data_IF_661528986951
#
_entry.id   IF_661528986951
#
_cell.length_a   1.000
_cell.length_b   1.000
_cell.length_c   1.000
_cell.angle_alpha   90.00
_cell.angle_beta   90.00
_cell.angle_gamma   90.00
#
_symmetry.space_group_name_H-M   'P 1'
#
loop_
_entity.id
_entity.type
_entity.pdbx_description
1 polymer ?
#
# COMPACT_ATOMS: atom_id res chain seq x y z
N UNK A 1 -29.14 -88.80 33.02
CA UNK A 1 -28.06 -87.58 32.62
C UNK A 1 -29.06 -86.01 32.33
N UNK A 2 -29.18 -85.07 33.65
CA UNK A 2 -30.25 -84.20 33.76
C UNK A 2 -29.06 -82.95 33.96
N UNK A 3 -29.11 -82.17 32.51
CA UNK A 3 -28.74 -80.62 32.37
C UNK A 3 -30.10 -79.35 32.95
N UNK A 4 -29.72 -78.62 34.60
CA UNK A 4 -30.53 -77.49 35.17
C UNK A 4 -29.89 -76.35 33.97
N UNK A 5 -31.42 -75.98 33.29
CA UNK A 5 -31.46 -74.04 33.05
C UNK A 5 -31.04 -73.13 34.52
N UNK A 6 -29.86 -72.59 34.12
CA UNK A 6 -29.83 -71.11 34.73
C UNK A 6 -30.73 -70.29 34.00
N UNK A 7 -31.24 -70.13 35.06
CA UNK A 7 -32.38 -68.76 34.54
C UNK A 7 -31.27 -67.37 35.01
N UNK A 8 -31.02 -66.67 34.10
CA UNK A 8 -30.45 -65.57 34.12
C UNK A 8 -31.63 -64.10 34.03
N UNK A 9 -31.94 -63.47 34.97
CA UNK A 9 -32.78 -62.10 35.36
C UNK A 9 -31.83 -61.00 34.70
N UNK A 10 -32.18 -60.66 33.47
CA UNK A 10 -31.78 -59.23 32.81
C UNK A 10 -32.67 -58.23 33.70
N UNK A 11 -31.92 -57.75 34.74
CA UNK A 11 -33.05 -56.32 35.41
C UNK A 11 -32.99 -55.60 34.03
N UNK A 12 -33.80 -54.78 33.56
CA UNK A 12 -34.43 -53.72 33.08
C UNK A 12 -34.22 -53.00 34.04
N UNK A 13 -33.19 -51.73 34.12
CA UNK A 13 -33.13 -51.05 34.72
C UNK A 13 -33.98 -49.55 33.54
N UNK A 14 -34.96 -49.45 33.65
CA UNK A 14 -35.54 -48.24 33.21
C UNK A 14 -35.10 -47.18 33.78
N UNK A 15 -33.98 -46.49 33.39
CA UNK A 15 -33.63 -45.14 33.65
C UNK A 15 -34.24 -44.39 32.72
N UNK A 16 -35.52 -44.17 33.20
CA UNK A 16 -36.40 -43.01 32.44
C UNK A 16 -35.82 -41.47 33.42
N UNK A 17 -35.18 -41.23 32.82
CA UNK A 17 -34.35 -39.74 32.89
C UNK A 17 -35.19 -38.94 32.57
N UNK A 18 -35.62 -37.93 32.74
CA UNK A 18 -35.84 -36.17 32.83
C UNK A 18 -35.38 -35.94 31.29
N UNK A 19 -35.06 -36.39 30.36
CA UNK A 19 -35.12 -35.46 29.13
C UNK A 19 -36.21 -34.63 28.85
N UNK A 20 -36.23 -33.30 29.87
CA UNK A 20 -36.69 -32.24 29.37
C UNK A 20 -36.76 -32.25 27.44
N UNK A 21 -37.99 -32.34 26.92
CA UNK A 21 -37.77 -32.09 25.53
C UNK A 21 -37.58 -31.07 25.48
N UNK A 22 -36.48 -30.22 24.71
CA UNK A 22 -36.30 -28.90 24.11
C UNK A 22 -36.51 -29.20 22.60
N UNK A 23 -37.57 -28.85 22.26
CA UNK A 23 -38.09 -28.34 20.72
C UNK A 23 -37.26 -27.99 20.41
N UNK A 24 -36.96 -28.81 19.23
CA UNK A 24 -35.57 -28.02 18.46
C UNK A 24 -36.27 -27.56 17.08
N UNK A 25 -36.19 -26.77 16.82
CA UNK A 25 -36.19 -26.10 15.23
C UNK A 25 -35.39 -26.70 14.53
N UNK A 26 -36.20 -26.23 13.15
CA UNK A 26 -35.36 -27.25 12.28
C UNK A 26 -35.62 -26.06 11.46
N UNK A 27 -34.23 -25.45 10.38
CA UNK A 27 -34.09 -25.59 8.81
C UNK A 27 -34.39 -26.16 8.02
N UNK A 28 -35.17 -25.71 6.68
CA UNK A 28 -35.37 -26.56 5.70
C UNK A 28 -34.54 -25.28 4.65
N UNK A 29 -33.94 -25.93 3.61
CA UNK A 29 -33.23 -25.19 2.11
C UNK A 29 -34.00 -25.91 0.60
N UNK A 30 -34.35 -24.64 0.32
CA UNK A 30 -34.93 -25.09 -1.43
C UNK A 30 -34.24 -24.25 -2.26
N UNK A 31 -33.91 -24.71 -3.94
CA UNK A 31 -32.79 -24.07 -4.41
C UNK A 31 -32.90 -24.61 -5.83
N UNK A 32 -31.72 -23.89 -6.48
CA UNK A 32 -31.02 -24.50 -7.70
C UNK A 32 -29.81 -25.01 -8.29
N UNK A 33 -29.63 -25.44 -9.24
CA UNK A 33 -28.05 -25.46 -9.55
C UNK A 33 -28.03 -25.28 -11.05
N UNK A 34 -27.13 -24.58 -11.37
CA UNK A 34 -27.01 -23.53 -12.75
C UNK A 34 -25.37 -24.43 -12.79
N UNK A 35 -25.35 -24.43 -14.07
CA UNK A 35 -23.80 -24.18 -14.61
C UNK A 35 -23.16 -23.04 -14.61
N UNK A 36 -21.83 -22.63 -14.11
CA UNK A 36 -21.31 -21.80 -13.95
C UNK A 36 -20.98 -20.96 -14.72
N UNK A 37 -20.88 -21.86 -15.73
CA UNK A 37 -20.42 -21.31 -17.16
C UNK A 37 -21.03 -20.75 -18.50
N UNK A 38 -22.31 -21.20 -18.33
CA UNK A 38 -23.63 -21.11 -19.30
C UNK A 38 -24.46 -20.35 -18.68
N UNK A 39 -25.33 -20.21 -17.04
CA UNK A 39 -26.23 -20.10 -16.57
C UNK A 39 -27.56 -20.98 -17.13
N UNK A 40 -26.81 -22.30 -17.39
CA UNK A 40 -28.44 -22.47 -17.69
C UNK A 40 -28.64 -23.69 -16.54
N UNK A 41 -29.58 -24.66 -16.30
CA UNK A 41 -29.98 -25.11 -15.31
C UNK A 41 -29.42 -26.67 -15.08
N UNK A 42 -29.12 -26.90 -14.15
CA UNK A 42 -28.26 -28.47 -14.05
C UNK A 42 -29.03 -29.63 -13.47
N UNK A 43 -29.62 -30.42 -14.35
CA UNK A 43 -30.86 -31.52 -13.98
C UNK A 43 -29.68 -32.90 -13.75
N UNK A 44 -30.27 -33.73 -12.90
CA UNK A 44 -29.45 -35.23 -12.42
C UNK A 44 -28.42 -34.66 -11.78
N UNK A 45 -28.31 -33.87 -10.35
CA UNK A 45 -27.35 -34.00 -10.09
C UNK A 45 -27.74 -34.49 -8.44
N UNK A 46 -26.83 -34.71 -7.71
CA UNK A 46 -26.98 -35.09 -5.93
C UNK A 46 -27.28 -34.16 -5.02
N UNK A 47 -27.83 -33.92 -3.94
CA UNK A 47 -26.84 -33.14 -2.76
C UNK A 47 -27.99 -32.99 -1.63
N UNK A 48 -26.57 -33.06 -0.84
CA UNK A 48 -26.50 -33.80 0.83
C UNK A 48 -26.16 -32.42 1.87
N UNK A 49 -26.74 -32.39 2.74
CA UNK A 49 -26.52 -31.75 3.99
C UNK A 49 -25.77 -32.57 4.97
N UNK A 50 -24.79 -32.74 5.25
CA UNK A 50 -24.26 -33.08 6.58
C UNK A 50 -23.79 -32.32 7.90
N UNK A 51 -24.08 -32.71 8.86
CA UNK A 51 -24.10 -32.51 10.38
C UNK A 51 -23.94 -33.43 11.39
N UNK A 52 -22.54 -33.64 11.94
CA UNK A 52 -22.14 -33.87 13.13
C UNK A 52 -22.08 -35.89 12.52
N UNK A 53 -23.15 -36.65 12.85
CA UNK A 53 -23.13 -37.96 12.22
C UNK A 53 -23.96 -38.14 11.54
N UNK A 54 -24.67 -37.30 10.89
CA UNK A 54 -26.07 -37.75 9.97
C UNK A 54 -25.59 -37.04 8.81
N UNK A 55 -26.20 -37.33 7.53
CA UNK A 55 -26.17 -37.41 6.52
C UNK A 55 -27.90 -37.03 5.63
N UNK A 56 -28.15 -35.83 5.40
CA UNK A 56 -29.58 -36.22 4.86
C UNK A 56 -29.13 -35.70 3.02
N UNK A 57 -29.88 -36.81 2.16
CA UNK A 57 -30.00 -37.05 1.20
C UNK A 57 -31.14 -35.65 0.79
N UNK A 58 -31.07 -34.99 -0.19
CA UNK A 58 -31.67 -33.83 -0.44
C UNK A 58 -32.84 -34.38 -1.91
N UNK A 59 -33.93 -34.49 -1.82
CA UNK A 59 -34.88 -34.42 -3.00
C UNK A 59 -34.88 -33.83 -4.45
N UNK A 60 -34.42 -33.65 -5.55
CA UNK A 60 -34.21 -32.93 -6.35
C UNK A 60 -35.85 -33.39 -7.76
N UNK A 61 -36.63 -32.21 -7.61
CA UNK A 61 -37.62 -32.02 -8.77
C UNK A 61 -37.35 -32.57 -10.12
N UNK A 62 -37.30 -33.13 -11.07
CA UNK A 62 -36.67 -34.01 -11.88
C UNK A 62 -37.76 -32.83 -13.39
N UNK A 63 -38.72 -31.88 -13.08
CA UNK A 63 -39.41 -30.83 -14.02
C UNK A 63 -38.96 -29.73 -14.04
N UNK A 64 -38.45 -29.21 -13.08
CA UNK A 64 -38.34 -27.72 -12.48
C UNK A 64 -36.63 -27.76 -12.16
N UNK A 65 -36.23 -28.83 -11.63
CA UNK A 65 -34.85 -28.29 -11.20
C UNK A 65 -34.41 -28.22 -9.63
N UNK A 66 -35.32 -28.48 -9.25
CA UNK A 66 -35.60 -27.76 -8.00
C UNK A 66 -35.14 -28.97 -6.75
N UNK A 67 -34.23 -28.15 -5.83
CA UNK A 67 -34.09 -28.75 -4.65
C UNK A 67 -34.73 -29.24 -3.03
N UNK A 68 -35.20 -29.75 -2.67
CA UNK A 68 -35.38 -29.84 -1.23
C UNK A 68 -34.61 -30.29 -0.02
N UNK A 69 -33.56 -30.22 0.27
CA UNK A 69 -32.82 -30.21 1.43
C UNK A 69 -34.05 -30.87 2.55
N UNK A 70 -33.81 -32.07 3.26
CA UNK A 70 -34.47 -32.34 4.28
C UNK A 70 -34.36 -31.26 5.61
N UNK A 71 -34.48 -31.52 7.04
CA UNK A 71 -34.35 -30.65 7.98
C UNK A 71 -33.36 -30.74 8.86
N UNK A 72 -32.14 -29.82 8.75
CA UNK A 72 -31.45 -29.39 9.39
C UNK A 72 -31.74 -29.19 10.96
N UNK A 73 -31.21 -29.28 12.07
CA UNK A 73 -31.41 -28.37 13.44
C UNK A 73 -31.31 -27.08 13.22
N UNK A 74 -31.83 -26.48 13.99
CA UNK A 74 -31.12 -24.86 14.34
C UNK A 74 -29.69 -24.79 15.06
N UNK A 75 -28.99 -24.01 15.22
CA UNK A 75 -27.90 -23.91 16.14
C UNK A 75 -26.63 -25.09 15.85
N UNK A 76 -26.89 -25.24 14.58
CA UNK A 76 -25.82 -26.06 14.06
C UNK A 76 -25.22 -25.95 13.01
N UNK A 77 -23.76 -26.63 12.97
CA UNK A 77 -22.80 -26.30 11.63
C UNK A 77 -23.34 -27.44 10.21
N UNK A 78 -23.13 -27.18 9.38
CA UNK A 78 -23.48 -28.16 8.31
C UNK A 78 -22.79 -27.98 7.26
N UNK A 79 -22.37 -28.98 6.67
CA UNK A 79 -22.16 -28.74 5.27
C UNK A 79 -22.50 -29.21 3.89
N UNK A 80 -22.57 -28.67 3.00
CA UNK A 80 -23.73 -29.12 1.79
C UNK A 80 -22.78 -29.46 0.51
N UNK A 81 -23.02 -30.56 -0.08
CA UNK A 81 -22.26 -31.48 -0.87
C UNK A 81 -23.29 -31.44 -1.95
N UNK A 82 -22.50 -31.28 -3.34
CA UNK A 82 -23.45 -31.55 -4.60
C UNK A 82 -22.85 -32.29 -5.66
N UNK A 83 -22.92 -33.07 -5.93
CA UNK A 83 -22.05 -33.95 -7.13
C UNK A 83 -22.95 -34.17 -8.29
N UNK A 84 -22.68 -34.24 -9.62
CA UNK A 84 -22.80 -33.86 -10.90
C UNK A 84 -21.56 -34.42 -11.55
N UNK A 85 -22.08 -35.66 -12.28
CA UNK A 85 -21.07 -36.12 -13.26
C UNK A 85 -20.95 -35.65 -14.14
N UNK A 86 -19.53 -35.10 -14.86
CA UNK A 86 -18.69 -34.06 -15.61
C UNK A 86 -18.51 -32.34 -14.74
N UNK A 87 -18.69 -32.41 -13.35
CA UNK A 87 -18.80 -31.30 -12.86
C UNK A 87 -17.68 -31.42 -11.44
N UNK A 88 -17.06 -30.01 -11.38
CA UNK A 88 -16.03 -30.12 -10.17
C UNK A 88 -17.17 -30.38 -9.27
N UNK A 89 -16.41 -31.18 -7.77
CA UNK A 89 -17.12 -30.85 -6.44
C UNK A 89 -17.23 -29.68 -6.03
N UNK A 90 -18.64 -29.89 -5.14
CA UNK A 90 -18.81 -28.65 -4.78
C UNK A 90 -18.97 -28.98 -3.34
N UNK A 91 -18.90 -28.32 -2.32
CA UNK A 91 -18.64 -28.46 -0.53
C UNK A 91 -18.69 -26.83 -0.42
N UNK A 92 -20.13 -26.67 0.47
CA UNK A 92 -20.13 -25.18 1.11
C UNK A 92 -20.29 -25.54 2.52
N UNK A 93 -19.39 -25.02 3.21
CA UNK A 93 -19.19 -25.04 5.31
C UNK A 93 -20.67 -23.78 4.98
N UNK A 94 -21.96 -24.26 6.35
CA UNK A 94 -22.41 -23.44 6.55
C UNK A 94 -22.42 -23.45 8.04
N UNK A 95 -21.81 -22.23 8.35
CA UNK A 95 -22.02 -21.68 9.90
C UNK A 95 -23.55 -21.63 10.70
N UNK A 96 -23.25 -22.11 11.94
CA UNK A 96 -24.54 -21.75 12.62
C UNK A 96 -25.17 -20.45 12.50
N UNK A 97 -26.34 -20.60 12.11
CA UNK A 97 -27.39 -19.73 11.85
C UNK A 97 -28.06 -19.59 13.64
N UNK A 98 -27.49 -18.41 14.10
CA UNK A 98 -28.07 -18.04 15.56
C UNK A 98 -29.16 -17.85 15.17
N UNK A 99 -30.66 -18.66 15.54
CA UNK A 99 -31.75 -18.51 15.66
C UNK A 99 -31.94 -17.26 16.63
N UNK A 100 -32.27 -15.98 16.50
CA UNK A 100 -32.69 -15.11 17.40
C UNK A 100 -33.53 -15.70 18.40
N UNK A 101 -32.96 -15.17 19.51
CA UNK A 101 -33.31 -15.69 21.02
C UNK A 101 -35.39 -15.88 20.89
N UNK A 102 -35.86 -16.78 20.44
CA UNK A 102 -37.15 -17.17 20.71
C UNK A 102 -37.60 -17.68 21.94
N UNK A 103 -37.73 -18.07 23.10
CA UNK A 103 -37.63 -18.65 24.34
C UNK A 103 -39.39 -19.12 23.95
N UNK A 104 -39.82 -19.04 23.20
CA UNK A 104 -41.55 -19.11 23.22
C UNK A 104 -42.26 -19.56 21.47
N UNK A 105 -41.13 -20.28 20.53
CA UNK A 105 -41.32 -20.69 19.25
C UNK A 105 -41.94 -21.98 19.19
N UNK A 106 -43.05 -22.39 18.97
CA UNK A 106 -43.39 -23.83 18.52
C UNK A 106 -42.63 -24.22 17.47
N UNK A 107 -42.15 -25.51 17.35
CA UNK A 107 -41.63 -26.31 16.31
C UNK A 107 -41.59 -25.33 15.23
N UNK A 108 -40.96 -24.95 14.42
CA UNK A 108 -41.21 -24.25 13.45
C UNK A 108 -40.33 -24.48 12.69
N UNK A 109 -40.55 -25.16 11.07
CA UNK A 109 -39.41 -25.36 9.92
C UNK A 109 -39.05 -24.09 9.12
N UNK A 110 -38.89 -23.33 8.81
CA UNK A 110 -37.95 -22.11 8.41
C UNK A 110 -37.49 -22.79 7.09
N UNK A 111 -37.85 -22.23 5.91
CA UNK A 111 -37.75 -22.46 5.04
C UNK A 111 -36.30 -21.39 3.98
N UNK A 112 -35.54 -21.69 3.39
CA UNK A 112 -34.17 -20.93 2.90
C UNK A 112 -34.09 -21.19 1.28
N UNK A 113 -33.89 -20.03 0.50
CA UNK A 113 -33.83 -20.14 -0.75
C UNK A 113 -32.81 -19.90 -0.90
N UNK A 114 -31.39 -20.88 -1.44
CA UNK A 114 -30.31 -20.43 -1.99
C UNK A 114 -30.12 -21.27 -3.41
N UNK A 115 -29.17 -20.82 -4.31
CA UNK A 115 -29.00 -21.45 -5.42
C UNK A 115 -27.57 -22.21 -5.33
N UNK A 116 -26.83 -23.23 -6.23
CA UNK A 116 -25.57 -23.30 -6.53
C UNK A 116 -24.96 -23.13 -7.83
N UNK A 117 -23.85 -22.90 -7.80
CA UNK A 117 -23.48 -22.98 -9.42
C UNK A 117 -22.04 -24.21 -9.15
N UNK A 118 -22.26 -25.09 -10.37
CA UNK A 118 -21.06 -25.78 -10.73
C UNK A 118 -20.63 -25.80 -11.61
N UNK A 119 -19.18 -25.90 -11.78
CA UNK A 119 -18.91 -25.97 -12.93
C UNK A 119 -18.45 -26.79 -13.59
N UNK A 120 -18.03 -26.90 -15.04
CA UNK A 120 -17.31 -28.81 -16.07
C UNK A 120 -15.84 -28.43 -15.48
N UNK A 121 -15.88 -29.58 -15.27
CA UNK A 121 -14.93 -30.54 -15.30
C UNK A 121 -13.65 -30.25 -16.36
N UNK A 122 -12.72 -29.62 -16.67
CA UNK A 122 -11.23 -29.49 -17.17
C UNK A 122 -12.00 -28.81 -17.99
N UNK A 123 -13.11 -27.47 -17.70
CA UNK A 123 -13.28 -26.11 -18.43
C UNK A 123 -11.76 -25.62 -18.16
N UNK A 124 -10.87 -25.16 -19.22
CA UNK A 124 -9.73 -24.07 -18.95
C UNK A 124 -10.29 -23.16 -18.83
N UNK A 125 -9.94 -22.20 -17.99
CA UNK A 125 -10.01 -20.55 -17.44
C UNK A 125 -9.32 -20.13 -18.84
N UNK A 126 -10.08 -19.18 -19.66
CA UNK A 126 -9.31 -18.40 -20.72
C UNK A 126 -7.98 -17.34 -20.18
N UNK A 127 -7.12 -17.15 -20.77
CA UNK A 127 -5.83 -16.48 -20.41
C UNK A 127 -6.30 -14.85 -20.54
N UNK A 128 -5.93 -14.24 -19.35
CA UNK A 128 -6.12 -12.98 -18.67
C UNK A 128 -4.63 -12.36 -18.81
N UNK A 129 -5.09 -10.54 -19.19
CA UNK A 129 -3.82 -9.56 -19.10
C UNK A 129 -4.51 -8.78 -18.43
N UNK A 130 -3.00 -8.68 -17.14
CA UNK A 130 -3.41 -7.16 -16.07
C UNK A 130 -2.47 -6.39 -16.40
N UNK A 131 -3.05 -4.85 -16.99
CA UNK A 131 -2.30 -4.09 -16.91
C UNK A 131 -2.55 -2.88 -15.72
N UNK A 132 -1.29 -2.76 -15.52
CA UNK A 132 -0.58 -2.34 -13.44
C UNK A 132 -0.11 -1.19 -14.36
N UNK A 133 -0.87 0.04 -13.62
CA UNK A 133 0.25 1.41 -14.20
C UNK A 133 0.38 2.05 -13.17
N UNK A 134 1.19 2.75 -12.31
CA UNK A 134 1.75 3.36 -12.01
C UNK A 134 0.98 4.97 -11.53
N UNK A 135 1.12 5.61 -10.53
CA UNK A 135 0.49 6.62 -10.54
C UNK A 135 1.32 7.84 -10.11
N UNK A 136 1.28 8.86 -10.49
CA UNK A 136 2.49 10.09 -11.01
C UNK A 136 3.80 9.54 -11.47
N UNK A 137 3.66 8.62 -12.18
CA UNK A 137 4.83 8.81 -13.05
C UNK A 137 4.52 8.06 -15.03
N UNK A 138 5.09 8.31 -15.54
CA UNK A 138 5.04 7.20 -16.69
C UNK A 138 5.96 6.03 -16.80
N UNK A 139 6.72 5.96 -15.85
CA UNK A 139 7.72 4.80 -15.65
C UNK A 139 7.07 3.20 -15.88
N UNK A 140 7.35 2.21 -16.11
CA UNK A 140 6.56 0.66 -16.83
C UNK A 140 7.05 0.19 -14.93
N UNK A 141 6.09 -0.14 -14.68
CA UNK A 141 5.59 -0.98 -13.13
C UNK A 141 6.26 -2.73 -13.91
N UNK A 142 7.50 -2.66 -12.50
CA UNK A 142 7.53 -4.04 -12.26
C UNK A 142 8.04 -4.57 -10.75
N UNK A 143 7.32 -6.27 -10.60
CA UNK A 143 7.25 -6.61 -9.47
C UNK A 143 6.43 -8.06 -9.67
N UNK A 144 5.74 -8.63 -8.51
CA UNK A 144 5.40 -9.83 -8.77
C UNK A 144 3.45 -9.50 -8.25
N UNK A 145 2.95 -10.58 -8.95
CA UNK A 145 1.59 -10.67 -8.58
C UNK A 145 1.02 -11.96 -8.11
N UNK A 146 0.59 -12.20 -6.84
CA UNK A 146 -0.07 -13.41 -6.73
C UNK A 146 -1.65 -13.42 -6.61
N UNK A 147 -2.08 -14.61 -7.30
CA UNK A 147 -3.07 -15.04 -6.75
C UNK A 147 -3.81 -15.88 -6.20
N UNK A 148 -4.34 -15.76 -5.07
CA UNK A 148 -5.32 -16.91 -4.20
C UNK A 148 -6.47 -17.29 -3.97
N UNK A 149 -6.95 -18.72 -4.65
CA UNK A 149 -8.23 -18.52 -4.34
C UNK A 149 -9.28 -18.08 -2.80
N UNK A 150 -9.75 -17.34 -2.95
CA UNK A 150 -10.73 -17.13 -1.95
C UNK A 150 -11.95 -17.45 -1.86
N UNK A 151 -12.63 -17.32 -0.94
CA UNK A 151 -13.82 -17.91 -0.39
C UNK A 151 -14.89 -16.45 -0.65
N UNK A 152 -15.19 -15.93 -1.74
CA UNK A 152 -15.83 -15.29 -3.06
C UNK A 152 -15.50 -13.69 -1.59
N UNK A 153 -14.60 -13.46 -1.83
CA UNK A 153 -14.27 -11.51 -1.40
C UNK A 153 -15.36 -10.78 -2.40
N UNK A 154 -16.67 -9.82 -1.51
CA UNK A 154 -17.27 -8.85 -2.09
C UNK A 154 -18.38 -9.18 -2.23
N UNK A 155 -18.99 -9.62 -2.24
CA UNK A 155 -20.57 -9.79 -1.71
C UNK A 155 -21.15 -9.61 -0.39
N UNK A 156 -21.94 -8.94 -0.12
CA UNK A 156 -21.87 -7.95 1.36
C UNK A 156 -22.09 -9.06 2.16
N UNK A 157 -21.38 -9.34 3.58
CA UNK A 157 -21.78 -9.35 4.74
C UNK A 157 -22.93 -10.62 5.19
N UNK A 158 -22.37 -11.75 5.44
CA UNK A 158 -23.12 -12.52 6.13
C UNK A 158 -23.37 -12.75 7.88
N UNK A 159 -23.35 -11.18 8.28
CA UNK A 159 -23.76 -10.42 9.02
C UNK A 159 -24.80 -10.00 8.75
N UNK A 160 -25.82 -9.68 7.30
CA UNK A 160 -27.16 -9.41 7.29
C UNK A 160 -28.14 -10.52 7.48
N UNK A 161 -27.92 -11.95 8.04
CA UNK A 161 -28.79 -12.92 8.02
C UNK A 161 -30.27 -13.01 8.71
N UNK A 162 -30.93 -11.98 7.86
CA UNK A 162 -32.55 -12.60 8.28
C UNK A 162 -32.99 -13.54 7.29
N UNK A 163 -33.66 -14.36 7.95
CA UNK A 163 -34.01 -15.71 6.94
C UNK A 163 -35.68 -15.17 5.90
N UNK A 164 -35.37 -15.72 5.42
CA UNK A 164 -36.67 -15.21 4.15
C UNK A 164 -37.71 -16.31 3.86
N UNK A 165 -38.76 -16.05 3.66
CA UNK A 165 -39.85 -17.15 3.22
C UNK A 165 -40.57 -16.68 1.76
N UNK A 166 -40.00 -16.77 0.66
CA UNK A 166 -40.88 -17.19 -0.67
C UNK A 166 -41.28 -16.48 -0.70
N UNK A 167 -41.12 -15.48 -1.73
CA UNK A 167 -41.06 -14.74 -3.28
C UNK A 167 -40.09 -14.10 -4.01
N UNK A 168 -39.93 -14.12 -4.95
CA UNK A 168 -39.01 -13.21 -5.88
C UNK A 168 -38.79 -11.73 -5.74
N UNK A 169 -38.60 -11.33 -4.24
CA UNK A 169 -39.07 -9.74 -3.88
C UNK A 169 -37.75 -9.15 -2.84
N UNK A 170 -37.48 -8.05 -2.64
CA UNK A 170 -36.84 -6.64 -1.77
C UNK A 170 -35.43 -7.06 -1.39
N UNK A 171 -35.17 -8.49 -0.81
CA UNK A 171 -33.81 -8.91 -0.92
C UNK A 171 -32.85 -9.81 -1.01
N UNK A 172 -32.95 -10.25 -1.83
CA UNK A 172 -31.61 -10.49 -3.35
C UNK A 172 -32.06 -11.83 -3.02
N UNK A 173 -30.64 -12.73 -3.81
CA UNK A 173 -30.47 -13.69 -4.14
C UNK A 173 -29.63 -14.71 -3.12
N UNK A 174 -30.00 -15.62 -2.30
CA UNK A 174 -29.15 -16.61 -1.71
C UNK A 174 -28.06 -17.15 -2.64
N UNK A 175 -26.86 -17.34 -2.64
CA UNK A 175 -26.22 -18.55 -3.29
C UNK A 175 -24.48 -19.43 -2.23
N UNK A 176 -24.88 -20.64 -2.59
CA UNK A 176 -23.77 -21.30 -1.91
C UNK A 176 -22.27 -20.87 -2.44
N UNK A 177 -21.13 -20.97 -1.71
CA UNK A 177 -20.36 -20.91 -2.07
C UNK A 177 -19.08 -21.75 -1.84
N UNK A 178 -18.63 -22.25 -2.96
CA UNK A 178 -17.74 -23.55 -3.15
C UNK A 178 -16.56 -23.72 -2.69
N UNK A 179 -16.18 -24.24 -1.22
CA UNK A 179 -15.02 -23.90 -0.35
C UNK A 179 -13.88 -24.94 -1.09
N UNK A 180 -14.35 -25.98 -2.03
CA UNK A 180 -13.56 -27.09 -2.39
C UNK A 180 -12.70 -25.77 -3.69
N UNK A 181 -13.11 -25.08 -3.93
CA UNK A 181 -12.41 -23.99 -4.59
C UNK A 181 -11.08 -23.43 -4.04
N UNK A 182 -11.24 -23.79 -2.31
CA UNK A 182 -9.74 -23.08 -2.18
C UNK A 182 -8.82 -23.86 -2.16
N UNK A 183 -8.87 -24.69 -1.97
CA UNK A 183 -8.26 -26.21 -2.26
C UNK A 183 -6.98 -25.90 -3.59
N UNK A 184 -7.62 -24.87 -4.66
CA UNK A 184 -6.51 -24.65 -5.47
C UNK A 184 -5.23 -24.03 -5.27
N UNK A 185 -4.16 -24.29 -6.19
CA UNK A 185 -3.09 -23.53 -5.44
C UNK A 185 -3.05 -22.00 -5.97
N UNK A 186 -2.52 -21.18 -5.31
CA UNK A 186 -2.32 -19.99 -5.75
C UNK A 186 -0.68 -19.84 -6.46
N UNK A 187 -1.17 -18.90 -7.44
CA UNK A 187 0.12 -18.77 -8.66
C UNK A 187 0.20 -17.46 -8.18
N UNK A 188 2.01 -17.27 -9.06
CA UNK A 188 2.65 -15.95 -8.20
C UNK A 188 3.27 -15.53 -9.76
N UNK A 189 3.66 -14.76 -10.42
CA UNK A 189 4.01 -14.44 -11.46
C UNK A 189 5.01 -13.08 -11.28
N UNK A 190 5.98 -12.64 -11.26
CA UNK A 190 6.49 -12.27 -12.21
C UNK A 190 6.34 -11.06 -13.48
N UNK A 191 5.86 -9.57 -13.75
CA UNK A 191 5.68 -8.76 -14.38
C UNK A 191 6.68 -7.56 -14.44
N UNK A 192 6.70 -7.23 -15.88
CA UNK A 192 7.92 -5.83 -16.72
C UNK A 192 6.61 -5.23 -17.66
N UNK A 193 6.96 -4.40 -17.69
CA UNK A 193 6.41 -3.36 -18.46
C UNK A 193 4.89 -2.84 -18.10
N UNK A 194 4.19 -3.21 -16.59
CA UNK A 194 3.27 -3.19 -16.55
C UNK A 194 1.96 -4.40 -16.79
N UNK A 195 2.82 -5.27 -17.18
CA UNK A 195 1.81 -6.30 -18.28
C UNK A 195 2.17 -7.26 -17.35
N UNK A 196 1.38 -8.13 -17.01
CA UNK A 196 1.15 -10.08 -16.91
C UNK A 196 -0.16 -10.68 -17.37
N UNK A 197 0.58 -11.83 -17.66
CA UNK A 197 -0.42 -12.26 -18.97
C UNK A 197 -0.53 -13.83 -17.85
N UNK A 198 -1.74 -14.34 -17.45
CA UNK A 198 -2.14 -15.65 -17.00
C UNK A 198 -2.43 -16.49 -18.21
N UNK A 199 -1.76 -17.89 -18.72
CA UNK A 199 -1.65 -18.76 -19.77
C UNK A 199 -3.60 -19.39 -19.88
N UNK A 200 -3.72 -19.64 -20.31
CA UNK A 200 -5.37 -20.71 -20.10
C UNK A 200 -4.72 -21.78 -19.59
N UNK A 201 -6.16 -21.96 -18.71
CA UNK A 201 -6.30 -23.09 -17.70
C UNK A 201 -5.00 -22.98 -16.28
N UNK A 202 -4.35 -21.50 -16.80
CA UNK A 202 -3.40 -21.24 -15.40
C UNK A 202 -4.19 -21.01 -13.78
N UNK A 203 -5.50 -20.59 -14.55
CA UNK A 203 -6.14 -20.08 -13.44
C UNK A 203 -7.14 -21.23 -13.41
N UNK A 204 -8.02 -20.89 -12.40
CA UNK A 204 -9.66 -22.27 -12.92
C UNK A 204 -10.77 -21.44 -13.03
N UNK A 205 -11.16 -21.82 -13.68
CA UNK A 205 -12.48 -21.11 -14.47
C UNK A 205 -13.47 -21.08 -13.32
N UNK A 206 -14.17 -19.20 -13.24
CA UNK A 206 -15.08 -19.22 -11.97
C UNK A 206 -14.44 -19.17 -10.60
N UNK A 207 -13.41 -19.56 -10.96
CA UNK A 207 -12.80 -19.14 -9.35
C UNK A 207 -12.43 -17.74 -8.94
N UNK A 208 -12.77 -17.42 -7.76
CA UNK A 208 -12.70 -16.09 -7.51
C UNK A 208 -10.75 -15.68 -6.51
N UNK A 209 -9.96 -15.39 -6.67
CA UNK A 209 -9.01 -15.38 -6.16
C UNK A 209 -8.67 -13.43 -5.30
N UNK A 210 -8.24 -13.76 -4.17
CA UNK A 210 -7.86 -12.44 -3.95
C UNK A 210 -6.54 -12.23 -4.43
N UNK A 211 -5.98 -11.35 -4.71
CA UNK A 211 -5.01 -10.61 -5.70
C UNK A 211 -4.21 -9.80 -5.05
N UNK A 212 -2.96 -9.66 -5.22
CA UNK A 212 -1.60 -9.20 -4.19
C UNK A 212 -1.03 -8.95 -5.27
N UNK A 213 -0.80 -7.91 -5.68
CA UNK A 213 0.67 -6.58 -6.46
C UNK A 213 1.50 -6.05 -5.80
N UNK A 214 2.50 -6.62 -5.61
CA UNK A 214 3.71 -6.31 -4.59
C UNK A 214 4.87 -6.56 -5.16
N UNK A 215 6.37 -5.97 -4.10
CA UNK A 215 7.47 -5.99 -4.40
C UNK A 215 7.83 -4.92 -5.84
N UNK A 216 7.04 -3.89 -5.77
CA UNK A 216 6.84 -2.78 -7.07
C UNK A 216 7.54 -1.67 -6.25
N UNK A 217 8.93 -1.43 -7.06
CA UNK A 217 9.73 0.03 -6.22
C UNK A 217 8.64 1.25 -5.92
N UNK A 218 8.87 1.74 -4.62
CA UNK A 218 8.53 2.74 -4.29
C UNK A 218 6.80 2.62 -4.26
N UNK A 219 6.46 1.71 -4.11
CA UNK A 219 4.69 1.67 -4.09
C UNK A 219 4.10 0.47 -2.99
N UNK A 220 3.16 0.91 -2.43
CA UNK A 220 2.41 -0.32 -1.32
C UNK A 220 1.82 -1.23 -2.28
N UNK A 221 1.58 -2.42 -1.44
CA UNK A 221 0.97 -3.56 -1.68
C UNK A 221 -0.30 -3.13 -2.32
N UNK A 222 -0.58 -3.66 -3.51
CA UNK A 222 -2.10 -3.66 -3.83
C UNK A 222 -2.69 -4.75 -3.84
N UNK A 223 -4.22 -4.46 -3.17
CA UNK A 223 -5.12 -6.08 -2.70
C UNK A 223 -6.29 -5.59 -3.55
N UNK A 224 -6.76 -6.49 -4.62
CA UNK A 224 -8.24 -6.56 -4.55
C UNK A 224 -8.56 -7.90 -4.83
N UNK A 225 -10.06 -7.96 -5.78
CA UNK A 225 -10.61 -9.55 -6.03
C UNK A 225 -10.89 -9.56 -7.37
N UNK A 226 -10.34 -10.80 -8.18
CA UNK A 226 -10.54 -11.33 -9.54
C UNK A 226 -11.09 -12.51 -9.52
N UNK A 227 -12.38 -12.53 -11.23
CA UNK A 227 -12.73 -13.92 -10.93
C UNK A 227 -12.37 -14.48 -11.96
N UNK A 228 -11.68 -16.01 -11.68
CA UNK A 228 -11.58 -16.10 -13.13
C UNK A 228 -12.48 -16.85 -14.24
N UNK A 229 -12.18 -16.03 -15.93
CA UNK A 229 -12.99 -16.06 -16.74
C UNK A 229 -13.40 -14.64 -17.48
N UNK A 230 -13.35 -13.53 -16.03
CA UNK A 230 -13.10 -12.33 -16.41
C UNK A 230 -12.56 -11.72 -17.46
N UNK A 231 -12.83 -11.07 -18.48
CA UNK A 231 -11.85 -10.15 -19.45
C UNK A 231 -10.35 -9.54 -19.06
N UNK A 232 -10.23 -8.81 -19.77
CA UNK A 232 -8.57 -7.96 -19.35
C UNK A 232 -8.80 -6.65 -18.46
N UNK A 233 -8.22 -6.91 -17.20
CA UNK A 233 -8.06 -6.22 -16.10
C UNK A 233 -7.11 -4.87 -16.23
N UNK A 234 -7.45 -3.68 -15.89
CA UNK A 234 -6.49 -2.77 -15.50
C UNK A 234 -6.19 -2.22 -13.96
N UNK A 235 -5.43 -1.92 -13.78
CA UNK A 235 -5.15 -1.16 -12.16
C UNK A 235 -4.38 -0.29 -12.27
N UNK A 236 -4.08 0.75 -11.01
CA UNK A 236 -3.46 1.76 -11.17
C UNK A 236 -2.75 1.79 -9.38
N UNK A 237 -1.73 1.83 -9.23
CA UNK A 237 -0.86 1.28 -7.86
C UNK A 237 -0.89 2.89 -7.51
N UNK A 238 -1.23 3.02 -6.42
CA UNK A 238 -0.22 4.14 -5.42
C UNK A 238 0.68 4.15 -4.64
N UNK A 239 1.61 5.02 -4.42
CA UNK A 239 3.02 5.19 -4.35
C UNK A 239 2.66 4.48 -3.10
N UNK A 240 3.60 4.24 -2.27
CA UNK A 240 3.62 3.87 -1.14
C UNK A 240 3.49 4.61 0.07
N UNK A 241 3.02 5.33 0.93
CA UNK A 241 2.83 6.02 2.01
C UNK A 241 3.87 5.95 2.40
N UNK A 242 4.66 6.87 2.22
CA UNK A 242 5.89 7.75 3.36
C UNK A 242 5.62 8.80 4.13
N UNK A 243 6.73 8.49 4.92
CA UNK A 243 6.41 9.91 5.78
C UNK A 243 6.98 11.07 4.97
N UNK A 244 6.35 11.74 5.34
CA UNK A 244 6.94 13.15 4.42
C UNK A 244 7.82 13.50 4.55
N UNK A 245 8.93 13.84 3.52
CA UNK A 245 9.91 14.36 3.38
C UNK A 245 10.31 15.32 4.57
N UNK A 246 11.38 15.11 5.23
CA UNK A 246 11.56 15.90 6.43
C UNK A 246 12.91 15.72 6.66
N UNK A 247 13.46 17.58 6.98
CA UNK A 247 15.66 17.21 7.86
C UNK A 247 14.45 16.89 9.04
N UNK A 248 15.72 15.81 9.61
CA UNK A 248 15.94 15.53 10.44
C UNK A 248 16.97 16.08 11.75
N UNK A 249 18.16 16.19 10.98
CA UNK A 249 19.10 17.10 10.83
C UNK A 249 19.92 18.09 10.63
N UNK A 250 20.31 19.28 10.88
CA UNK A 250 21.44 20.05 10.26
C UNK A 250 22.72 20.61 11.46
N UNK A 251 23.67 20.50 10.53
CA UNK A 251 24.97 21.00 11.32
C UNK A 251 25.08 21.96 12.29
N UNK A 252 23.97 23.48 12.17
CA UNK A 252 24.02 24.70 13.17
C UNK A 252 23.06 23.61 13.91
N UNK A 253 22.62 23.13 14.44
CA UNK A 253 21.66 22.65 15.32
C UNK A 253 22.79 22.65 16.85
N UNK A 254 24.02 21.78 16.02
CA UNK A 254 24.89 21.34 17.84
C UNK A 254 25.73 22.58 17.94
N UNK A 255 25.57 23.57 17.32
CA UNK A 255 26.51 24.88 17.57
C UNK A 255 28.25 24.74 17.44
N UNK A 256 28.22 23.28 16.03
CA UNK A 256 29.39 23.02 16.08
C UNK A 256 30.08 24.00 14.90
N UNK A 257 31.49 24.72 14.73
CA UNK A 257 31.87 25.21 14.19
C UNK A 257 32.34 24.43 12.74
N UNK A 258 32.25 24.49 11.82
CA UNK A 258 32.89 24.34 10.26
C UNK A 258 34.46 25.32 10.06
N UNK A 259 35.34 24.64 9.83
CA UNK A 259 36.30 25.14 9.30
C UNK A 259 36.45 25.39 7.85
N UNK A 260 35.38 25.07 7.27
CA UNK A 260 35.02 24.94 5.59
C UNK A 260 34.15 25.67 5.15
N UNK A 261 32.92 26.18 6.56
CA UNK A 261 31.60 26.75 6.33
C UNK A 261 30.82 25.50 5.73
N UNK A 262 30.91 24.22 5.45
CA UNK A 262 29.76 23.02 5.86
C UNK A 262 28.76 23.13 6.29
N UNK A 263 27.78 23.55 5.60
CA UNK A 263 26.59 22.89 5.82
C UNK A 263 25.82 21.49 5.55
N UNK A 264 25.76 20.64 6.42
CA UNK A 264 25.31 19.42 6.44
C UNK A 264 23.87 19.38 6.99
N UNK A 265 22.70 18.86 5.91
CA UNK A 265 21.84 18.42 6.24
C UNK A 265 21.32 17.01 6.25
N UNK A 266 20.74 16.10 7.13
CA UNK A 266 19.96 15.24 7.02
C UNK A 266 18.66 14.63 6.74
N UNK A 267 17.93 14.07 6.19
CA UNK A 267 16.53 13.91 5.91
C UNK A 267 16.24 12.46 6.33
N UNK A 268 14.99 12.56 6.86
CA UNK A 268 14.02 10.50 6.97
C UNK A 268 14.15 9.77 6.75
N UNK A 269 14.78 9.93 4.82
CA UNK A 269 14.81 9.13 3.40
C UNK A 269 15.47 10.05 2.50
N UNK A 270 15.85 9.08 1.58
CA UNK A 270 17.26 9.12 0.46
C UNK A 270 16.14 10.50 -0.21
N UNK A 271 16.84 11.35 -0.75
CA UNK A 271 16.52 12.59 -1.65
C UNK A 271 17.37 12.30 -2.99
N UNK A 272 16.50 13.24 -3.85
CA UNK A 272 17.47 13.47 -5.05
C UNK A 272 16.71 14.93 -5.35
N UNK A 273 17.01 15.98 -6.39
CA UNK A 273 16.77 16.83 -7.07
C UNK A 273 15.40 16.78 -7.52
N UNK A 274 14.29 17.56 -7.64
CA UNK A 274 13.24 17.51 -7.86
C UNK A 274 13.16 17.42 -9.51
N UNK A 275 14.10 17.95 -10.01
CA UNK A 275 14.22 17.40 -11.43
C UNK A 275 15.89 17.41 -11.74
N UNK A 276 16.53 16.26 -11.93
CA UNK A 276 18.02 16.57 -12.28
C UNK A 276 19.16 17.40 -13.21
N UNK A 277 17.82 17.52 -14.38
CA UNK A 277 17.96 18.63 -15.28
C UNK A 277 18.42 20.18 -14.72
N UNK A 278 18.25 20.30 -13.33
CA UNK A 278 18.01 21.88 -12.54
C UNK A 278 19.22 21.54 -11.81
N UNK A 279 20.32 20.31 -11.63
CA UNK A 279 21.41 21.30 -10.89
C UNK A 279 22.06 21.95 -10.99
N UNK A 280 22.44 22.09 -12.15
CA UNK A 280 23.35 23.49 -12.07
C UNK A 280 22.28 24.97 -11.85
N UNK A 281 21.01 24.74 -12.36
CA UNK A 281 20.41 25.94 -11.96
C UNK A 281 20.17 26.06 -9.86
N UNK A 282 20.09 25.54 -9.48
CA UNK A 282 20.09 25.19 -8.13
C UNK A 282 21.77 24.90 -7.06
N UNK A 283 22.30 25.38 -7.84
CA UNK A 283 23.82 25.60 -7.52
C UNK A 283 24.08 27.31 -7.93
N UNK A 284 23.63 27.91 -8.70
CA UNK A 284 23.39 29.20 -9.53
C UNK A 284 22.83 29.77 -8.58
N UNK A 285 21.64 29.30 -8.31
CA UNK A 285 20.75 30.28 -6.86
C UNK A 285 21.32 29.92 -5.25
N UNK A 286 22.22 29.03 -4.81
CA UNK A 286 23.08 28.81 -3.98
C UNK A 286 24.13 30.08 -3.92
N UNK A 287 25.03 30.33 -5.01
CA UNK A 287 25.66 31.35 -5.59
C UNK A 287 25.30 32.24 -5.21
N UNK A 288 24.06 32.87 -6.10
CA UNK A 288 23.69 33.96 -6.22
C UNK A 288 22.84 34.24 -4.74
N UNK A 289 22.87 33.82 -3.89
CA UNK A 289 22.66 33.39 -2.39
C UNK A 289 23.61 33.75 -1.16
N UNK A 290 24.41 33.28 -1.83
CA UNK A 290 26.02 33.47 -0.93
C UNK A 290 26.63 34.60 -0.33
N UNK A 291 26.54 34.58 0.77
CA UNK A 291 27.11 35.95 1.64
C UNK A 291 28.23 35.62 2.49
N UNK A 292 29.08 36.48 2.61
CA UNK A 292 30.90 36.09 3.50
C UNK A 292 30.61 37.14 4.16
N UNK A 293 31.03 36.56 5.82
CA UNK A 293 31.20 37.74 6.82
C UNK A 293 32.62 37.63 7.27
N UNK A 294 33.43 38.48 6.98
CA UNK A 294 34.94 38.54 6.77
C UNK A 294 35.36 40.30 7.40
N UNK A 295 35.20 40.59 8.51
CA UNK A 295 35.68 41.81 8.95
C UNK A 295 37.20 42.37 8.61
N UNK A 296 37.40 43.45 7.75
CA UNK A 296 38.55 43.49 8.01
C UNK A 296 39.37 44.29 9.30
N UNK A 297 40.24 43.47 9.89
CA UNK A 297 40.53 43.73 11.29
C UNK A 297 42.01 44.12 11.60
N UNK A 298 43.08 44.29 10.27
CA UNK A 298 44.27 44.54 10.07
C UNK A 298 44.21 46.08 9.42
N UNK A 299 43.25 46.92 8.51
CA UNK A 299 43.10 47.98 8.11
C UNK A 299 44.49 47.65 6.96
N UNK A 300 44.91 46.44 6.16
CA UNK A 300 45.52 46.92 5.00
C UNK A 300 45.29 47.33 3.57
N UNK A 301 45.69 48.21 3.36
CA UNK A 301 45.25 48.77 2.34
C UNK A 301 45.27 47.80 0.87
N UNK A 302 43.93 47.84 0.59
CA UNK A 302 43.74 46.68 -0.90
C UNK A 302 44.70 46.71 -1.98
N UNK A 303 45.67 45.57 -1.40
CA UNK A 303 47.52 46.35 -2.17
C UNK A 303 47.31 46.46 -3.66
N UNK A 304 45.65 45.83 -4.60
CA UNK A 304 45.54 46.38 -6.30
C UNK A 304 45.37 47.77 -6.24
N UNK A 305 44.78 48.47 -5.37
CA UNK A 305 43.96 50.03 -6.07
C UNK A 305 45.18 50.93 -5.88
N UNK A 306 45.73 51.00 -7.11
CA UNK A 306 46.76 51.93 -7.29
C UNK A 306 47.18 53.77 -6.95
N UNK A 307 46.96 53.58 -5.27
CA UNK A 307 47.19 55.00 -4.30
C UNK A 307 47.21 56.23 -5.15
N UNK A 308 46.17 56.23 -5.53
CA UNK A 308 46.14 57.70 -6.56
C UNK A 308 46.56 58.99 -5.67
N UNK A 309 47.40 58.82 -4.36
CA UNK A 309 47.97 59.89 -3.62
C UNK A 309 47.68 60.73 -3.38
N UNK A 310 46.31 60.73 -2.82
CA UNK A 310 45.50 61.60 -2.29
C UNK A 310 45.12 61.65 -0.61
N UNK A 311 45.86 60.77 0.20
CA UNK A 311 45.47 60.73 1.48
C UNK A 311 46.50 61.55 2.32
N UNK A 312 45.94 62.91 2.44
CA UNK A 312 46.49 63.68 3.27
C UNK A 312 47.02 63.47 4.38
N UNK A 313 47.95 63.20 4.93
CA UNK A 313 48.02 63.22 6.12
C UNK A 313 47.80 64.07 7.49
N UNK A 314 46.65 63.60 8.25
CA UNK A 314 46.81 64.34 9.52
C UNK A 314 45.32 64.68 9.95
N UNK A 315 44.35 63.99 9.44
CA UNK A 315 42.72 64.14 9.48
C UNK A 315 41.54 63.17 8.78
N UNK A 316 41.48 62.60 9.76
CA UNK A 316 40.54 61.05 9.88
C UNK A 316 40.45 60.02 9.15
N UNK A 317 39.97 59.35 8.83
CA UNK A 317 40.31 57.82 9.02
C UNK A 317 40.37 57.09 7.67
N UNK A 318 41.21 56.43 7.01
CA UNK A 318 41.05 55.97 5.99
C UNK A 318 40.86 54.13 6.46
N UNK A 319 40.73 53.56 7.60
CA UNK A 319 39.92 52.83 8.33
C UNK A 319 38.49 53.12 8.47
N UNK A 320 37.79 52.72 7.69
CA UNK A 320 36.04 52.44 7.45
C UNK A 320 35.54 51.12 7.89
N UNK A 321 36.81 50.20 8.41
CA UNK A 321 36.00 49.29 9.08
C UNK A 321 34.53 48.75 8.63
N UNK A 322 34.60 49.02 6.82
CA UNK A 322 33.58 48.18 6.64
C UNK A 322 33.82 46.81 6.22
N UNK A 323 32.56 45.91 6.54
CA UNK A 323 32.69 44.50 6.49
C UNK A 323 33.23 44.42 4.95
N UNK A 324 34.44 43.28 4.74
CA UNK A 324 33.64 42.69 3.00
C UNK A 324 32.83 42.02 2.92
N UNK A 325 31.88 42.11 2.75
CA UNK A 325 30.49 41.54 2.32
C UNK A 325 31.10 41.05 0.62
N UNK A 326 31.71 40.07 0.60
CA UNK A 326 31.16 39.66 -0.95
C UNK A 326 30.33 39.26 -1.00
N UNK A 327 29.03 40.27 -1.83
CA UNK A 327 27.99 39.88 -2.57
C UNK A 327 28.19 40.16 -4.06
N UNK A 328 27.97 38.78 -4.57
CA UNK A 328 28.26 38.57 -5.61
C UNK A 328 27.30 39.39 -6.80
N UNK A 329 26.84 40.85 -6.43
CA UNK A 329 26.05 41.34 -7.48
C UNK A 329 27.13 42.68 -8.02
N UNK A 330 28.03 42.25 -9.18
CA UNK A 330 28.51 42.88 -10.03
C UNK A 330 26.91 42.83 -11.76
N UNK A 331 26.45 43.89 -11.02
CA UNK A 331 25.36 43.70 -12.18
C UNK A 331 25.97 44.37 -13.94
N UNK A 332 27.44 44.62 -14.01
CA UNK A 332 28.13 44.77 -15.13
C UNK A 332 28.71 43.87 -15.78
N UNK A 333 28.98 42.64 -15.71
CA UNK A 333 29.84 41.85 -16.44
C UNK A 333 28.99 40.90 -17.37
N UNK A 334 28.79 41.10 -18.54
CA UNK A 334 28.25 40.22 -19.32
C UNK A 334 28.78 38.95 -19.94
N UNK A 335 29.96 38.14 -19.10
CA UNK A 335 30.24 37.22 -19.56
C UNK A 335 29.64 36.39 -19.55
N UNK A 336 28.90 36.07 -20.57
CA UNK A 336 28.21 34.22 -20.62
C UNK A 336 28.97 33.20 -20.86
N UNK A 337 30.25 33.22 -21.16
CA UNK A 337 31.49 31.90 -20.99
C UNK A 337 32.82 32.37 -19.49
N UNK A 338 32.45 31.94 -18.72
CA UNK A 338 33.35 30.61 -17.50
C UNK A 338 33.02 31.34 -16.11
N UNK A 339 32.33 29.92 -15.40
CA UNK A 339 32.76 29.26 -13.96
C UNK A 339 31.87 30.19 -13.29
N UNK A 340 30.96 29.84 -12.34
CA UNK A 340 30.79 29.42 -10.91
C UNK A 340 31.35 30.30 -10.60
N UNK A 341 31.20 31.90 -10.01
CA UNK A 341 32.10 32.53 -9.80
C UNK A 341 31.81 33.26 -8.24
N UNK A 342 31.36 32.32 -7.23
CA UNK A 342 31.36 32.06 -5.74
C UNK A 342 31.80 30.74 -5.15
N UNK A 343 32.00 29.97 -5.81
CA UNK A 343 32.84 28.36 -5.75
C UNK A 343 31.92 27.78 -4.80
N UNK A 344 30.18 27.80 -5.08
CA UNK A 344 29.51 27.29 -4.14
C UNK A 344 29.43 25.71 -4.76
N UNK A 345 29.12 24.75 -4.00
CA UNK A 345 29.44 23.38 -3.71
C UNK A 345 28.08 22.48 -3.20
N UNK A 346 27.08 21.80 -4.30
CA UNK A 346 26.10 21.06 -3.60
C UNK A 346 26.22 19.80 -3.74
N UNK A 347 26.60 18.55 -2.86
CA UNK A 347 26.75 17.17 -3.04
C UNK A 347 24.95 16.47 -2.36
N UNK A 348 24.58 15.17 -2.67
CA UNK A 348 23.62 14.56 -2.31
C UNK A 348 24.56 13.01 -2.17
N UNK A 349 24.63 12.56 -1.21
CA UNK A 349 24.57 11.28 -0.59
C UNK A 349 23.66 10.29 -0.03
N UNK A 350 22.66 9.83 -0.98
CA UNK A 350 21.48 9.40 0.03
C UNK A 350 20.85 10.39 0.54
N UNK A 351 20.17 10.18 1.82
CA UNK A 351 20.09 10.78 2.70
C UNK A 351 20.54 12.45 2.77
N UNK A 352 21.78 12.20 2.84
CA UNK A 352 22.79 13.75 3.02
C UNK A 352 22.91 14.54 2.20
N UNK A 353 22.87 15.71 2.41
CA UNK A 353 22.69 16.56 1.59
C UNK A 353 23.87 17.96 1.83
N UNK A 354 24.87 18.50 1.43
CA UNK A 354 26.20 18.99 1.62
C UNK A 354 25.90 20.21 0.73
N UNK A 355 26.11 21.56 1.88
CA UNK A 355 26.44 22.80 1.23
C UNK A 355 27.68 23.38 1.15
N UNK A 356 28.57 23.60 0.89
CA UNK A 356 30.31 23.63 0.95
C UNK A 356 30.23 25.19 0.02
N UNK A 357 31.19 26.10 0.93
CA UNK A 357 32.00 27.05 -0.41
C UNK A 357 33.12 26.18 -0.32
N UNK A 358 33.53 26.07 -1.93
CA UNK A 358 34.90 25.14 -2.44
C UNK A 358 36.20 26.50 -2.75
N UNK A 359 35.87 27.86 -1.92
CA UNK A 359 37.14 28.70 -2.64
C UNK A 359 37.83 28.44 -1.53
N UNK A 360 38.98 28.77 -2.00
CA UNK A 360 40.59 28.04 -1.13
C UNK A 360 40.81 29.58 -0.55
N UNK A 361 39.92 29.37 1.29
CA UNK A 361 40.89 29.78 2.35
C UNK A 361 41.77 30.45 2.58
N UNK A 362 42.55 29.90 1.43
CA UNK A 362 43.87 30.27 1.55
C UNK A 362 44.25 31.91 1.14
N UNK A 363 43.51 32.67 0.43
CA UNK A 363 43.28 34.02 0.52
C UNK A 363 42.87 34.82 1.66
N UNK A 364 42.39 34.12 3.00
CA UNK A 364 42.11 35.10 3.99
C UNK A 364 43.57 35.58 3.99
N UNK A 365 43.42 37.29 3.98
CA UNK A 365 44.49 37.17 4.76
C UNK A 365 44.78 36.91 6.54
N UNK A 366 45.94 36.39 6.65
CA UNK A 366 46.20 36.07 7.87
C UNK A 366 45.62 37.21 9.41
N UNK A 367 45.17 38.63 8.66
CA UNK A 367 44.55 39.21 9.50
C UNK A 367 42.97 39.15 9.39
N UNK A 368 42.12 38.45 8.47
CA UNK A 368 40.89 38.91 8.12
C UNK A 368 40.53 37.28 8.29
N UNK A 369 39.73 36.58 9.60
CA UNK A 369 38.72 35.93 9.89
C UNK A 369 37.75 35.45 9.21
N UNK A 370 36.69 34.97 7.95
CA UNK A 370 36.05 34.87 7.85
C UNK A 370 35.09 34.28 9.55
N UNK A 371 34.18 34.95 9.73
CA UNK A 371 33.16 34.66 10.95
C UNK A 371 31.88 33.95 10.29
N UNK A 372 31.29 34.14 9.36
CA UNK A 372 30.24 33.32 9.15
C UNK A 372 30.04 33.18 7.63
N UNK A 373 28.74 32.10 7.01
CA UNK A 373 29.10 31.90 5.70
C UNK A 373 27.60 32.29 5.58
N UNK A 374 26.52 32.40 5.07
CA UNK A 374 25.19 32.18 5.04
C UNK A 374 24.84 32.11 3.47
N UNK A 375 24.17 31.57 3.16
CA UNK A 375 23.54 30.35 2.46
C UNK A 375 21.58 30.79 2.34
N UNK A 376 21.65 31.81 1.18
CA UNK A 376 20.51 32.60 0.95
C UNK A 376 19.37 31.94 -0.26
N UNK A 377 18.53 32.25 -0.86
CA UNK A 377 17.78 31.31 -2.17
C UNK A 377 17.75 29.89 -1.75
N UNK A 378 17.46 29.50 -0.58
CA UNK A 378 16.88 28.06 -0.40
C UNK A 378 15.55 27.14 -0.70
N UNK A 379 14.93 28.49 -0.46
CA UNK A 379 13.62 28.47 -0.69
C UNK A 379 13.29 28.15 -2.77
N UNK A 380 14.51 28.12 -3.73
CA UNK A 380 13.90 27.94 -5.03
C UNK A 380 14.70 26.58 -5.55
N UNK A 381 15.57 25.92 -3.90
CA UNK A 381 16.06 24.30 -4.41
C UNK A 381 15.08 23.30 -3.56
N UNK A 382 14.39 22.67 -4.58
CA UNK A 382 13.15 21.66 -4.11
C UNK A 382 14.09 20.25 -4.54
N UNK A 383 13.82 19.77 -2.84
CA UNK A 383 14.11 17.99 -3.15
C UNK A 383 12.98 17.23 -2.97
N UNK A 384 13.25 16.46 -3.45
CA UNK A 384 12.29 15.40 -3.40
C UNK A 384 12.77 13.52 -2.76
N UNK A 385 11.86 12.96 -2.27
CA UNK A 385 12.44 11.48 -1.51
C UNK A 385 12.28 10.63 -2.75
N UNK A 386 13.64 10.11 -3.17
CA UNK A 386 13.77 8.86 -3.77
C UNK A 386 12.95 8.20 -4.27
N UNK A 387 12.42 7.65 -2.89
CA UNK A 387 11.29 6.72 -2.72
C UNK A 387 9.99 7.04 -1.76
N UNK A 388 8.76 7.08 -2.96
CA UNK A 388 7.33 7.88 -2.61
C UNK A 388 6.89 8.34 -3.69
N UNK A 389 5.90 8.87 -3.90
CA UNK A 389 5.01 9.89 -4.59
C UNK A 389 5.80 10.80 -4.87
N UNK A 390 5.85 11.68 -5.88
CA UNK A 390 6.67 12.24 -6.95
C UNK A 390 6.11 14.09 -6.18
N UNK A 391 4.52 13.84 -5.34
CA UNK A 391 4.29 15.03 -4.32
C UNK A 391 5.22 14.87 -3.00
N UNK A 392 5.74 14.26 -2.35
CA UNK A 392 6.13 14.16 -1.71
C UNK A 392 7.69 14.68 -1.85
N UNK A 393 7.84 16.33 -1.71
CA UNK A 393 8.82 17.52 -2.35
C UNK A 393 8.59 18.62 -1.39
N UNK A 394 9.76 18.90 -0.92
CA UNK A 394 10.25 20.05 -0.30
C UNK A 394 11.19 21.13 -0.79
N UNK A 395 11.12 22.36 -0.19
CA UNK A 395 11.95 23.87 -0.64
C UNK A 395 12.99 23.21 0.87
N UNK A 396 14.51 23.45 0.47
CA UNK A 396 15.25 23.67 1.75
C UNK A 396 14.66 24.59 2.83
N UNK A 397 14.18 25.88 1.97
CA UNK A 397 13.30 27.20 2.99
C UNK A 397 12.73 26.25 4.31
N UNK A 398 12.17 25.60 3.56
CA UNK A 398 10.56 24.85 4.59
C UNK A 398 11.53 23.71 4.99
N UNK A 399 12.62 22.95 4.91
CA UNK A 399 13.00 22.00 5.37
C UNK A 399 13.37 22.32 6.57
N UNK A 400 14.58 23.56 6.53
CA UNK A 400 14.97 23.91 7.96
C UNK A 400 14.12 25.26 8.69
N UNK A 401 13.08 25.11 8.18
CA UNK A 401 11.85 25.96 9.02
C UNK A 401 12.31 27.27 8.68
N UNK A 402 13.17 27.82 7.93
CA UNK A 402 14.08 29.45 8.09
C UNK A 402 12.15 30.41 7.47
N UNK A 403 11.91 30.75 8.58
CA UNK A 403 11.23 31.78 8.72
C UNK A 403 11.35 33.27 8.43
N UNK A 404 12.32 33.60 8.16
CA UNK A 404 13.60 34.14 7.51
C UNK A 404 12.53 34.73 5.52
N UNK A 405 12.76 36.02 4.98
CA UNK A 405 12.62 36.26 4.05
C UNK A 405 13.78 35.66 3.46
N UNK A 406 13.72 35.30 2.07
CA UNK A 406 14.72 34.85 1.23
C UNK A 406 15.59 33.08 1.90
N UNK A 407 14.57 32.41 2.38
CA UNK A 407 15.29 31.30 3.37
C UNK A 407 16.71 30.94 3.62
N UNK A 408 17.14 32.20 4.33
CA UNK A 408 18.43 31.99 4.67
C UNK A 408 18.89 31.03 5.92
N UNK A 409 20.15 30.96 6.16
CA UNK A 409 20.58 30.07 7.12
C UNK A 409 22.11 30.56 6.76
N UNK A 410 22.76 30.62 8.01
CA UNK A 410 24.23 31.44 8.28
C UNK A 410 25.12 29.99 9.43
N UNK A 411 26.07 29.65 9.12
CA UNK A 411 27.03 28.82 9.32
C UNK A 411 28.07 30.02 10.00
N UNK A 412 28.42 29.75 11.90
CA UNK A 412 29.11 30.30 12.42
C UNK A 412 30.87 29.67 12.21
N UNK A 413 31.74 30.24 11.70
CA UNK A 413 32.90 29.55 11.48
C UNK A 413 34.09 29.82 12.59
N UNK A 414 35.13 28.94 12.61
CA UNK A 414 35.63 28.75 14.71
C UNK A 414 36.56 30.05 14.30
N UNK A 415 36.60 30.92 15.35
CA UNK A 415 37.48 32.17 15.97
C UNK A 415 38.66 31.73 15.99
#
# INVERSE_FOLDING_TARGET
MRLRLLSTALVLLTLGGLLASCDISYHQYVGRVYDGASGDRIDGYTIFAEFWKTSIEGTVDEETGRYTLGKVPEDTDFTIMIDKNGYRSFMAHTAMFQGGDCDDCPDETKTYYYDAYLYPEGLPSPAVTFDITLRQTDAEAAGLIRLVPAAGGGTPSLYGAQPVGVDDGDNGRQIWVNDEDLQFRAVTKAFAGGIVTFEEGELVYGVNYDVIVFDVDGYDDFTTSYRAGEGHQAWQLDPAASDPLALTFHSNELGLWDEDGTLVMIFNQPIEFLAEDREEYYEEQLDDGLSIDSPDVDGDPDEDWPDDGDCAPGTDPCGDGDSNVLNGDDPDEDDEDDRQENGTDMDIDGNRLELQWDGELSDSDSGDPINSVTYCNLGDIELHATRGPASNNLTLADALGADAPGGCITVDMLP
#
